data_IF_196910640008
#
_entry.id   IF_196910640008
#
_cell.length_a   1.000
_cell.length_b   1.000
_cell.length_c   1.000
_cell.angle_alpha   90.00
_cell.angle_beta   90.00
_cell.angle_gamma   90.00
#
_symmetry.space_group_name_H-M   'P 1'
#
loop_
_entity.id
_entity.type
_entity.pdbx_description
1 polymer ?
#
# COMPACT_ATOMS: atom_id res chain seq x y z
N UNK A 1 16.09 19.07 -17.30
CA UNK A 1 15.12 19.00 -15.79
C UNK A 1 14.35 18.15 -16.20
N UNK A 2 14.05 16.78 -15.96
CA UNK A 2 13.16 15.93 -16.39
C UNK A 2 12.03 16.23 -15.51
N UNK A 3 11.05 16.84 -15.82
CA UNK A 3 9.37 16.65 -15.76
C UNK A 3 8.86 15.21 -16.37
N UNK A 4 8.84 14.35 -15.95
CA UNK A 4 8.50 13.37 -16.44
C UNK A 4 6.99 13.70 -14.99
N UNK A 5 6.35 14.13 -15.56
CA UNK A 5 4.78 13.99 -15.62
C UNK A 5 4.25 12.49 -16.25
N UNK A 6 4.76 11.57 -15.06
CA UNK A 6 4.19 10.30 -14.99
C UNK A 6 3.35 10.33 -13.52
N UNK A 7 1.84 10.68 -13.73
CA UNK A 7 0.96 10.83 -12.65
C UNK A 7 0.68 9.34 -12.88
N UNK A 8 1.62 8.19 -12.97
CA UNK A 8 0.92 6.79 -12.55
C UNK A 8 1.44 6.37 -11.10
N UNK A 9 0.20 5.79 -10.50
CA UNK A 9 0.77 5.53 -8.93
C UNK A 9 1.56 4.25 -9.16
N UNK A 10 2.67 4.23 -8.31
CA UNK A 10 3.65 3.37 -8.29
C UNK A 10 3.00 2.23 -7.44
N UNK A 11 3.44 0.35 -8.33
CA UNK A 11 2.68 -0.75 -7.88
C UNK A 11 3.39 -0.85 -6.34
N UNK A 12 2.94 -1.51 -5.58
CA UNK A 12 3.50 -1.76 -3.95
C UNK A 12 4.59 -2.96 -4.53
N UNK A 13 4.41 -3.60 -5.32
CA UNK A 13 5.45 -4.55 -5.45
C UNK A 13 6.69 -3.94 -6.18
N UNK A 14 6.78 -2.87 -6.93
CA UNK A 14 7.66 -2.07 -7.08
C UNK A 14 8.56 -1.28 -6.01
N UNK A 15 7.77 -1.18 -5.41
CA UNK A 15 8.80 -0.25 -3.99
C UNK A 15 9.45 -1.47 -3.23
N UNK A 16 10.82 -0.84 -2.55
CA UNK A 16 11.87 -1.78 -1.93
C UNK A 16 11.05 -1.97 -0.65
N UNK A 17 12.06 -3.20 -0.25
CA UNK A 17 11.59 -3.94 0.94
C UNK A 17 11.21 -2.59 1.72
N UNK A 18 12.68 -1.79 2.01
CA UNK A 18 12.30 -0.63 2.39
C UNK A 18 11.59 0.54 2.61
N UNK A 19 11.19 0.91 1.89
CA UNK A 19 10.22 1.65 1.24
C UNK A 19 8.72 0.82 2.07
N UNK A 20 9.16 -0.08 1.55
CA UNK A 20 7.39 -1.14 2.16
C UNK A 20 7.13 -1.13 3.44
N UNK A 21 8.45 -1.53 4.17
CA UNK A 21 8.38 -1.44 5.64
C UNK A 21 8.33 -0.15 6.58
N UNK A 22 8.89 1.11 5.81
CA UNK A 22 8.61 2.40 6.21
C UNK A 22 6.88 2.44 5.97
N UNK A 23 6.32 2.19 5.20
CA UNK A 23 4.65 2.44 4.90
C UNK A 23 4.06 1.52 6.05
N UNK A 24 4.24 0.57 6.27
CA UNK A 24 3.76 -0.29 7.31
C UNK A 24 3.84 0.08 8.40
N UNK A 25 4.95 0.32 8.91
CA UNK A 25 5.48 1.56 10.35
C UNK A 25 4.62 2.97 10.70
N UNK A 26 4.54 3.17 9.41
CA UNK A 26 3.83 4.77 9.14
C UNK A 26 2.24 4.36 9.15
N UNK A 27 1.71 3.53 8.42
CA UNK A 27 0.78 2.36 8.87
C UNK A 27 -0.14 2.03 10.51
N UNK A 28 1.09 1.21 11.34
CA UNK A 28 0.97 0.79 12.10
C UNK A 28 0.96 2.01 13.40
N UNK A 29 1.85 3.45 13.21
CA UNK A 29 1.80 4.24 14.03
C UNK A 29 0.24 5.52 13.81
N UNK A 30 -0.67 5.08 12.74
CA UNK A 30 -1.87 6.06 12.49
C UNK A 30 -2.72 5.09 13.25
N UNK A 31 -3.26 6.06 14.01
CA UNK A 31 -4.20 6.19 15.75
C UNK A 31 -5.73 5.94 14.49
N UNK A 32 -5.75 5.72 13.71
CA UNK A 32 -7.16 5.23 12.79
C UNK A 32 -6.94 3.79 12.09
N UNK A 33 -5.70 3.63 12.14
CA UNK A 33 -5.68 1.77 12.53
C UNK A 33 -6.78 1.09 12.98
N UNK A 34 -8.05 0.98 12.03
CA UNK A 34 -8.97 0.40 12.58
C UNK A 34 -8.86 -1.04 13.70
N UNK A 35 -8.75 -0.35 15.08
CA UNK A 35 -8.87 -1.35 16.00
C UNK A 35 -9.63 -2.52 16.60
N UNK A 36 -11.09 -2.20 15.24
CA UNK A 36 -12.37 -2.74 16.19
C UNK A 36 -12.95 -3.38 14.62
N UNK A 37 -12.07 -3.55 13.77
CA UNK A 37 -12.88 -4.15 12.50
C UNK A 37 -12.32 -5.39 12.32
N UNK A 38 -12.48 -6.64 12.45
CA UNK A 38 -11.89 -7.76 12.72
C UNK A 38 -12.02 -8.47 11.27
N UNK A 39 -12.01 -7.53 10.17
CA UNK A 39 -12.13 -7.93 8.74
C UNK A 39 -10.86 -7.86 7.89
N UNK A 40 -10.34 -8.69 7.58
CA UNK A 40 -8.61 -8.14 6.70
C UNK A 40 -9.01 -7.91 5.80
N UNK A 41 -10.10 -8.06 4.63
CA UNK A 41 -10.59 -6.60 3.86
C UNK A 41 -10.57 -5.53 4.28
N UNK A 42 -11.45 -5.62 5.41
CA UNK A 42 -11.62 -3.55 5.95
C UNK A 42 -10.05 -3.25 5.97
N UNK A 43 -9.45 -3.63 6.49
CA UNK A 43 -7.96 -3.41 6.70
C UNK A 43 -7.05 -3.32 5.62
N UNK A 44 -7.37 -3.88 4.40
CA UNK A 44 -6.98 -4.13 3.06
C UNK A 44 -7.35 -3.02 2.63
N UNK A 45 -8.60 -2.56 2.50
CA UNK A 45 -8.97 -1.82 1.85
C UNK A 45 -8.82 -0.21 2.36
N UNK A 46 -9.01 0.46 3.86
CA UNK A 46 -8.28 1.39 4.35
C UNK A 46 -6.88 1.09 4.07
N UNK A 47 -6.34 0.05 4.15
CA UNK A 47 -4.44 0.02 3.47
C UNK A 47 -4.54 1.23 2.43
N UNK A 48 -5.32 0.28 1.38
CA UNK A 48 -4.93 0.79 0.21
C UNK A 48 -5.08 2.00 -0.41
N UNK A 49 -6.60 2.63 0.66
CA UNK A 49 -6.91 3.64 0.11
C UNK A 49 -5.98 4.75 1.02
N UNK A 50 -5.00 4.32 2.15
CA UNK A 50 -4.18 4.93 2.67
C UNK A 50 -2.73 5.23 1.85
N UNK A 51 -2.57 4.52 1.04
CA UNK A 51 -1.73 3.89 -0.20
C UNK A 51 -2.11 4.95 -0.96
N UNK A 52 -2.96 5.17 -1.77
CA UNK A 52 -3.77 5.67 -2.77
C UNK A 52 -3.64 7.25 -2.79
N UNK A 53 -3.45 7.39 -1.44
CA UNK A 53 -3.68 9.19 -0.99
C UNK A 53 -1.91 9.68 -1.27
N UNK A 54 -0.72 8.69 -1.50
CA UNK A 54 0.75 8.68 -1.56
C UNK A 54 0.82 8.38 -2.64
N UNK A 55 0.31 7.99 -3.62
CA UNK A 55 0.76 7.48 -5.52
C UNK A 55 1.19 6.20 -5.51
N UNK A 56 0.62 5.33 -4.09
CA UNK A 56 0.62 4.28 -4.52
C UNK A 56 -0.25 3.06 -4.72
N UNK A 57 -0.17 2.27 -5.70
CA UNK A 57 -1.13 1.05 -5.76
C UNK A 57 -0.73 -0.11 -4.92
N UNK A 58 -1.59 -0.50 -4.46
CA UNK A 58 -2.03 -1.57 -3.59
C UNK A 58 -3.03 -2.12 -3.68
N UNK A 59 -3.18 -3.67 -3.51
CA UNK A 59 -4.50 -4.37 -3.86
C UNK A 59 -4.53 -5.96 -3.53
N UNK A 60 -5.38 -6.44 -2.54
CA UNK A 60 -5.15 -7.97 -2.21
C UNK A 60 -4.62 -9.03 -2.68
N UNK A 61 -4.30 -8.78 -4.45
CA UNK A 61 -3.10 -9.72 -5.41
C UNK A 61 -1.66 -9.31 -4.94
N UNK A 62 -1.45 -8.18 -4.36
CA UNK A 62 -0.20 -8.38 -3.83
C UNK A 62 0.10 -8.77 -2.65
N UNK A 63 -0.96 -8.98 -2.00
CA UNK A 63 -0.40 -10.14 -0.66
C UNK A 63 -0.41 -11.75 -0.91
N UNK A 64 -1.16 -11.93 -2.23
CA UNK A 64 -0.92 -12.89 -2.62
C UNK A 64 0.16 -13.11 -3.55
N UNK A 65 1.30 -13.30 -3.67
CA UNK A 65 2.15 -13.52 -4.70
C UNK A 65 1.70 -14.51 -5.17
N UNK A 66 0.83 -14.75 -5.99
CA UNK A 66 0.45 -16.18 -7.01
C UNK A 66 1.63 -15.96 -7.93
N UNK A 67 2.46 -16.34 -7.52
CA UNK A 67 3.86 -16.71 -8.84
C UNK A 67 2.59 -17.00 -10.30
N UNK A 68 2.92 -16.02 -10.73
CA UNK A 68 2.32 -16.05 -12.64
C UNK A 68 3.50 -16.73 -13.10
N UNK A 69 3.63 -18.06 -13.02
CA UNK A 69 4.04 -18.71 -14.19
C UNK A 69 5.38 -18.07 -15.21
#
# INVERSE_FOLDING_TARGET
MTATDDTSPRPWASLTPDEQLCLREAYAADPFCLTGTCSLEAKTAHFTAWLAKRGVTFSEKDLHPRQSR
#
